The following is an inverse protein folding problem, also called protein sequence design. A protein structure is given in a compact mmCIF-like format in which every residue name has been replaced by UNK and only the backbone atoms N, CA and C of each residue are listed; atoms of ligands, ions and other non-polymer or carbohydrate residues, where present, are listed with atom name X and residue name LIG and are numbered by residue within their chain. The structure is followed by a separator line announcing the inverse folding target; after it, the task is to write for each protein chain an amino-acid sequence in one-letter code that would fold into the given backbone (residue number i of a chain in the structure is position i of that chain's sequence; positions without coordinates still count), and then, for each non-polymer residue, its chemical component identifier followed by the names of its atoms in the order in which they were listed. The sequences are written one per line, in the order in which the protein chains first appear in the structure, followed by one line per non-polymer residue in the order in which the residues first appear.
data_IF_910351646576
#
_entry.id   IF_910351646576
#
_cell.length_a   1.000
_cell.length_b   1.000
_cell.length_c   1.000
_cell.angle_alpha   90.00
_cell.angle_beta   90.00
_cell.angle_gamma   90.00
#
_symmetry.space_group_name_H-M   'P 1'
#
loop_
_entity.id
_entity.type
_entity.pdbx_description
1 polymer ?
#
# COMPACT_ATOMS: atom_id res chain seq x y z
N UNK A 1 -0.15 0.54 -12.23
CA UNK A 1 1.23 -0.07 -12.59
C UNK A 1 2.04 -0.23 -11.33
N UNK A 2 2.88 -1.08 -11.20
CA UNK A 2 3.71 -1.06 -9.83
C UNK A 2 4.80 -0.74 -10.73
N UNK A 3 5.65 0.17 -8.91
CA UNK A 3 6.74 0.68 -9.30
C UNK A 3 7.50 -0.14 -7.69
N UNK A 4 9.11 0.51 -7.29
CA UNK A 4 9.76 0.03 -6.45
C UNK A 4 10.08 1.21 -6.52
N UNK A 5 10.26 1.95 -5.31
CA UNK A 5 11.16 3.18 -4.73
C UNK A 5 11.99 2.71 -3.35
N UNK A 6 13.09 2.52 -3.88
CA UNK A 6 14.51 2.73 -2.65
C UNK A 6 14.96 4.46 -2.60
N UNK A 7 15.76 4.21 -1.44
CA UNK A 7 16.41 5.53 -0.70
C UNK A 7 17.09 5.87 -1.56
N UNK A 8 18.12 5.47 -2.53
CA UNK A 8 19.03 5.84 -3.27
C UNK A 8 18.32 6.97 -4.30
N UNK A 9 17.01 6.70 -4.83
CA UNK A 9 15.74 7.19 -5.80
C UNK A 9 15.08 8.43 -5.32
N UNK A 10 15.70 9.00 -3.99
CA UNK A 10 15.19 10.06 -3.54
C UNK A 10 15.18 11.24 -4.01
N UNK A 11 16.56 11.22 -4.92
CA UNK A 11 16.72 12.52 -5.69
C UNK A 11 16.33 12.46 -7.01
N UNK A 12 16.18 11.10 -7.91
CA UNK A 12 16.09 11.16 -9.30
C UNK A 12 14.74 10.92 -9.25
N UNK A 13 14.01 10.54 -7.79
CA UNK A 13 12.18 10.46 -8.07
C UNK A 13 11.69 10.90 -7.02
N UNK A 14 12.42 12.52 -6.77
CA UNK A 14 11.91 12.92 -6.15
C UNK A 14 9.87 13.57 -5.50
N UNK A 15 9.44 13.55 -6.61
CA UNK A 15 8.10 13.90 -6.69
C UNK A 15 7.26 12.45 -6.58
N UNK A 16 7.92 11.18 -7.12
CA UNK A 16 6.89 10.55 -6.30
C UNK A 16 7.28 10.18 -5.09
N UNK A 17 8.55 10.03 -4.03
CA UNK A 17 8.46 10.47 -2.67
C UNK A 17 7.84 11.35 -2.27
N UNK A 18 7.11 12.67 -2.56
CA UNK A 18 7.03 13.85 -1.99
C UNK A 18 5.37 13.68 -2.37
N UNK A 19 4.71 13.43 -3.23
CA UNK A 19 3.28 13.14 -3.46
C UNK A 19 3.28 11.50 -2.41
N UNK A 20 3.91 10.46 -3.00
CA UNK A 20 3.53 9.53 -1.80
C UNK A 20 3.51 10.31 0.14
N UNK A 21 4.23 11.04 0.54
CA UNK A 21 4.20 11.26 1.55
C UNK A 21 3.50 12.40 1.74
N UNK A 22 2.70 13.34 1.04
CA UNK A 22 1.55 14.14 1.38
C UNK A 22 0.32 13.34 0.99
N UNK A 23 0.43 12.18 0.16
CA UNK A 23 -0.78 11.39 0.37
C UNK A 23 -1.43 10.34 1.30
N UNK A 24 0.16 9.80 2.20
CA UNK A 24 0.54 9.56 3.70
C UNK A 24 -0.48 10.58 4.70
N UNK A 25 -0.02 11.34 4.58
CA UNK A 25 -0.47 12.86 5.75
C UNK A 25 -1.70 12.64 5.18
N UNK A 26 -2.69 13.14 4.29
CA UNK A 26 -3.87 13.16 4.05
C UNK A 26 -4.77 11.74 4.67
N UNK A 27 -4.13 10.26 4.70
CA UNK A 27 -5.00 9.47 4.73
C UNK A 27 -4.89 8.99 6.44
N UNK A 28 -3.88 9.33 7.00
CA UNK A 28 -3.35 8.60 8.61
C UNK A 28 -3.61 9.90 9.24
N UNK A 29 -3.49 11.57 8.93
CA UNK A 29 -3.53 12.25 9.93
C UNK A 29 -4.99 12.92 9.75
N UNK A 30 -5.06 13.25 8.36
CA UNK A 30 -6.19 13.71 8.24
C UNK A 30 -7.66 13.05 7.86
N UNK A 31 -7.82 11.85 7.38
CA UNK A 31 -8.82 11.13 7.26
C UNK A 31 -9.15 9.99 8.46
N UNK A 32 -7.73 9.70 9.14
CA UNK A 32 -7.97 8.41 9.80
C UNK A 32 -7.20 9.34 11.67
N UNK A 33 -7.44 10.51 11.53
CA UNK A 33 -7.40 10.90 12.65
C UNK A 33 -5.43 10.28 13.49
N UNK A 34 -4.95 9.47 12.82
CA UNK A 34 -3.57 9.19 13.84
C UNK A 34 -2.81 10.38 14.08
N UNK A 35 -2.49 10.30 15.00
CA UNK A 35 -1.30 10.83 15.63
C UNK A 35 0.16 10.61 15.49
N UNK A 36 0.16 11.45 13.91
CA UNK A 36 1.56 11.19 13.33
C UNK A 36 2.62 12.55 12.84
N UNK A 37 3.61 12.13 12.75
CA UNK A 37 4.87 13.31 12.56
C UNK A 37 4.66 13.94 10.81
N UNK A 38 4.25 15.02 10.87
CA UNK A 38 3.38 15.57 9.17
C UNK A 38 4.41 16.71 9.40
N UNK A 39 5.49 17.16 8.35
CA UNK A 39 6.13 18.56 8.50
C UNK A 39 5.85 18.93 6.86
N UNK A 40 5.73 19.98 6.15
CA UNK A 40 5.44 20.64 4.94
C UNK A 40 4.55 19.64 4.21
N UNK A 41 3.59 19.42 4.86
CA UNK A 41 2.40 18.32 4.70
C UNK A 41 3.00 16.71 3.92
N UNK A 42 3.93 16.34 4.70
CA UNK A 42 4.68 15.02 4.16
C UNK A 42 4.19 14.55 5.71
N UNK A 43 3.96 13.46 5.71
CA UNK A 43 3.91 12.48 6.85
C UNK A 43 5.30 11.56 6.60
N UNK A 44 6.07 11.83 7.45
CA UNK A 44 7.44 10.88 7.41
C UNK A 44 7.80 10.67 9.06
N UNK A 45 8.10 9.23 9.26
CA UNK A 45 8.54 8.97 10.46
C UNK A 45 10.48 8.34 10.45
N UNK A 46 10.81 8.13 11.57
CA UNK A 46 12.16 8.12 11.62
C UNK A 46 12.39 6.83 11.12
N UNK A 47 11.55 6.14 10.50
CA UNK A 47 12.07 4.57 9.62
C UNK A 47 12.47 5.26 7.98
N UNK A 48 11.28 5.85 8.01
CA UNK A 48 11.93 6.72 6.27
C UNK A 48 13.30 7.78 6.35
N UNK A 49 13.69 8.06 7.46
CA UNK A 49 14.37 8.79 7.63
C UNK A 49 15.92 7.99 8.01
N UNK A 50 15.92 7.11 8.91
CA UNK A 50 17.32 6.23 9.09
C UNK A 50 16.99 4.85 8.78
N UNK A 51 16.18 4.23 8.33
CA UNK A 51 16.39 2.76 7.88
C UNK A 51 16.65 3.03 6.40
N UNK A 52 16.27 1.44 5.91
CA UNK A 52 16.60 1.41 4.54
C UNK A 52 15.27 0.72 3.85
N UNK A 53 14.26 1.08 3.90
CA UNK A 53 12.79 1.29 3.48
C UNK A 53 12.57 0.77 2.08
N UNK A 54 12.05 -0.16 1.61
CA UNK A 54 11.54 -0.72 0.39
C UNK A 54 10.06 -0.27 0.51
N UNK A 55 9.93 0.92 -0.81
CA UNK A 55 8.81 1.41 -1.21
C UNK A 55 7.77 0.73 -2.42
N UNK A 56 6.66 -0.07 -1.87
CA UNK A 56 5.91 -0.19 -3.32
C UNK A 56 4.91 0.71 -3.69
N UNK A 57 4.62 1.31 -4.63
CA UNK A 57 3.64 2.33 -5.12
C UNK A 57 3.44 2.09 -6.11
N UNK A 58 1.86 2.30 -6.54
CA UNK A 58 1.20 1.84 -7.53
C UNK A 58 0.78 3.32 -8.56
N UNK A 59 0.67 3.39 -9.42
CA UNK A 59 0.28 4.63 -10.12
C UNK A 59 -0.36 4.17 -11.60
N UNK A 60 -1.12 5.50 -12.06
CA UNK A 60 -1.63 5.28 -13.32
C UNK A 60 -1.13 5.32 -14.77
N UNK A 61 -1.14 5.53 -15.57
CA UNK A 61 -0.05 5.63 -17.14
C UNK A 61 0.32 6.93 -17.08
N UNK A 62 -0.13 8.08 -16.78
CA UNK A 62 -0.48 9.70 -16.49
C UNK A 62 1.08 9.77 -15.37
N UNK A 63 1.25 8.49 -14.80
CA UNK A 63 2.24 8.95 -13.53
C UNK A 63 2.20 9.40 -11.84
N UNK A 64 0.38 9.25 -11.90
CA UNK A 64 0.08 10.15 -10.61
C UNK A 64 0.06 8.50 -10.09
N UNK A 65 0.28 8.82 -8.90
CA UNK A 65 0.83 7.61 -7.47
C UNK A 65 -1.34 7.52 -7.27
N UNK A 66 -1.85 6.51 -7.03
CA UNK A 66 -2.42 5.94 -6.58
C UNK A 66 -2.82 5.30 -5.24
N UNK A 67 -1.89 4.31 -4.96
CA UNK A 67 -1.51 4.03 -3.76
C UNK A 67 0.09 3.61 -3.31
N UNK A 68 0.49 3.15 -1.94
CA UNK A 68 2.13 2.91 -1.41
C UNK A 68 1.70 2.25 -0.36
N UNK A 69 2.86 1.24 0.06
CA UNK A 69 3.18 0.79 1.28
C UNK A 69 4.69 0.86 2.01
N UNK A 70 4.96 0.35 2.67
CA UNK A 70 6.51 0.84 3.18
C UNK A 70 7.03 -1.10 3.47
N UNK A 71 8.32 -1.31 2.70
CA UNK A 71 8.92 -2.56 3.90
C UNK A 71 10.05 -2.38 4.77
N UNK A 72 10.04 -3.22 5.44
CA UNK A 72 11.41 -2.89 6.70
C UNK A 72 11.93 -4.86 6.64
N UNK A 73 12.97 -4.90 6.82
CA UNK A 73 13.01 -6.43 7.36
C UNK A 73 12.78 -6.73 8.48
N UNK A 74 12.49 -7.68 8.96
CA UNK A 74 11.91 -7.98 10.79
C UNK A 74 13.14 -7.87 11.54
N UNK A 75 14.69 -8.20 10.61
CA UNK A 75 15.92 -8.29 11.15
C UNK A 75 16.57 -7.43 11.70
N UNK A 76 15.85 -6.23 11.41
CA UNK A 76 16.22 -4.23 11.78
C UNK A 76 15.22 -3.91 12.32
N UNK A 77 15.18 -2.68 13.04
CA UNK A 77 14.06 -1.74 13.30
C UNK A 77 12.56 -1.76 12.60
N UNK A 78 11.37 -1.82 13.59
CA UNK A 78 10.83 -2.12 13.00
C UNK A 78 9.56 -1.73 14.15
N UNK A 79 8.49 -0.94 13.40
CA UNK A 79 7.21 -0.70 13.90
C UNK A 79 6.87 -1.45 15.42
N UNK A 80 6.41 -2.97 14.66
CA UNK A 80 5.96 -3.74 15.68
C UNK A 80 7.15 -4.26 16.48
N UNK A 81 8.37 -4.16 16.75
CA UNK A 81 9.47 -4.09 17.69
C UNK A 81 9.41 -2.98 18.57
N UNK A 82 8.78 -1.67 18.40
CA UNK A 82 8.87 -0.24 19.03
C UNK A 82 7.55 0.36 19.08
N UNK A 83 6.60 1.09 18.46
CA UNK A 83 5.89 1.40 18.52
C UNK A 83 4.46 0.74 19.17
N UNK A 84 4.38 -0.33 18.74
CA UNK A 84 3.65 -1.18 19.13
C UNK A 84 3.85 -2.05 19.96
N UNK A 85 4.77 -2.80 20.11
CA UNK A 85 5.41 -3.55 21.33
C UNK A 85 4.55 -3.51 22.59
N UNK A 86 4.37 -2.41 23.18
CA UNK A 86 3.63 -2.35 24.53
C UNK A 86 1.89 -2.42 24.25
N UNK A 87 1.44 -2.89 22.88
CA UNK A 87 -0.01 -2.91 22.45
C UNK A 87 -0.44 -4.17 22.54
N UNK A 88 0.27 -4.79 22.84
CA UNK A 88 -0.13 -6.85 22.88
C UNK A 88 0.41 -7.06 24.22
N UNK A 89 -0.46 -8.41 24.87
CA UNK A 89 -0.04 -8.72 25.91
C UNK A 89 1.08 -9.52 25.93
N UNK A 90 1.28 -10.08 24.94
CA UNK A 90 2.83 -11.11 25.05
C UNK A 90 3.81 -9.81 23.87
N UNK A 91 5.23 -10.09 23.90
CA UNK A 91 6.11 -9.62 23.09
C UNK A 91 6.29 -10.68 21.63
N UNK A 92 5.59 -9.69 20.70
CA UNK A 92 5.58 -10.30 19.24
C UNK A 92 7.09 -10.53 18.47
N UNK A 93 7.26 -11.89 18.70
CA UNK A 93 8.99 -11.92 18.27
C UNK A 93 8.79 -12.46 16.99
N UNK A 94 9.28 -11.38 16.02
CA UNK A 94 9.10 -11.62 14.77
C UNK A 94 10.82 -11.41 14.09
N UNK A 95 11.19 -12.05 13.72
CA UNK A 95 13.13 -11.86 13.51
C UNK A 95 13.17 -12.81 12.51
N UNK A 96 13.12 -12.71 10.93
CA UNK A 96 13.71 -13.72 10.32
C UNK A 96 14.50 -12.66 9.67
N UNK A 97 15.30 -13.51 8.60
CA UNK A 97 15.44 -12.87 7.52
C UNK A 97 14.16 -12.95 5.84
N UNK A 98 13.88 -13.61 6.26
CA UNK A 98 12.77 -14.22 5.25
C UNK A 98 11.72 -13.52 5.73
N UNK A 99 11.47 -12.87 6.98
CA UNK A 99 10.28 -12.05 7.34
C UNK A 99 10.25 -10.67 6.70
N UNK A 100 9.70 -9.63 6.20
CA UNK A 100 9.18 -8.34 6.57
C UNK A 100 8.48 -8.09 6.73
N UNK A 101 8.95 -6.56 7.51
CA UNK A 101 7.48 -6.00 8.16
C UNK A 101 6.48 -4.78 7.33
N UNK A 102 4.99 -5.10 6.84
CA UNK A 102 4.71 -4.09 5.92
C UNK A 102 4.13 -3.13 7.08
N UNK A 103 4.19 -1.86 6.80
CA UNK A 103 3.66 -0.49 7.15
C UNK A 103 3.21 0.60 6.11
N UNK A 104 2.36 1.35 6.73
CA UNK A 104 1.74 2.19 5.96
C UNK A 104 1.31 2.09 4.57
N UNK A 105 0.70 0.78 4.60
CA UNK A 105 -0.57 0.76 3.52
C UNK A 105 -1.28 1.66 3.04
N UNK A 106 -1.42 2.01 2.35
CA UNK A 106 -2.12 3.39 2.17
C UNK A 106 -3.20 3.23 0.65
N UNK A 107 -4.28 3.70 0.83
CA UNK A 107 -4.46 3.98 -0.97
C UNK A 107 -4.76 5.60 -1.22
N UNK A 108 -4.56 6.56 -1.92
CA UNK A 108 -4.30 7.61 -1.80
C UNK A 108 -5.60 8.00 -1.92
N UNK A 109 -5.85 9.40 -1.96
CA UNK A 109 -7.33 10.18 -2.22
C UNK A 109 -6.73 10.12 -3.63
N UNK A 110 -8.06 9.71 -4.25
CA UNK A 110 -8.22 9.62 -6.14
C UNK A 110 -8.83 10.98 -6.48
N UNK A 111 -8.33 11.94 -6.96
CA UNK A 111 -8.78 13.43 -7.16
C UNK A 111 -10.50 12.97 -8.57
N UNK A 112 -10.85 13.98 -7.96
CA UNK A 112 -12.63 13.18 -8.73
C UNK A 112 -12.93 12.96 -10.11
N UNK A 113 -11.67 13.35 -11.04
CA UNK A 113 -12.05 12.81 -12.09
C UNK A 113 -10.79 12.16 -12.87
N UNK A 114 -10.23 11.42 -11.48
CA UNK A 114 -9.16 10.57 -11.79
C UNK A 114 -9.62 9.05 -11.26
N UNK A 115 -11.08 8.83 -11.49
CA UNK A 115 -11.75 7.51 -10.97
C UNK A 115 -11.58 6.72 -12.03
N UNK A 116 -11.27 6.30 -12.40
CA UNK A 116 -10.49 4.87 -13.15
C UNK A 116 -10.42 3.49 -12.22
N UNK A 117 -9.80 3.64 -11.25
CA UNK A 117 -9.77 2.43 -10.30
C UNK A 117 -10.40 2.94 -8.94
N UNK A 118 -11.26 2.21 -8.43
CA UNK A 118 -11.83 1.83 -7.27
C UNK A 118 -10.57 1.58 -5.97
N UNK A 119 -11.10 2.36 -4.74
CA UNK A 119 -9.78 1.69 -3.92
C UNK A 119 -9.15 0.09 -3.25
N UNK A 120 -10.47 -0.89 -3.50
CA UNK A 120 -10.70 -1.67 -3.69
C UNK A 120 -9.33 -2.35 -4.69
N UNK A 121 -9.39 -1.62 -6.01
CA UNK A 121 -8.76 -2.37 -7.32
C UNK A 121 -6.91 -1.94 -6.49
N UNK A 122 -7.00 -0.72 -6.09
CA UNK A 122 -5.57 -0.18 -5.87
C UNK A 122 -4.63 -1.23 -4.73
N UNK A 123 -5.93 -1.46 -3.68
CA UNK A 123 -5.53 -2.32 -2.68
C UNK A 123 -4.99 -3.25 -3.24
N UNK A 124 -6.17 -4.24 -3.91
CA UNK A 124 -5.77 -5.42 -4.29
C UNK A 124 -4.34 -5.15 -5.40
N UNK A 125 -4.13 -3.87 -6.27
CA UNK A 125 -2.65 -3.96 -7.10
C UNK A 125 -1.37 -3.99 -5.83
N UNK A 126 -1.81 -3.08 -4.94
CA UNK A 126 -0.07 -3.54 -4.12
C UNK A 126 -0.29 -4.37 -3.49
N UNK A 127 -1.35 -5.62 -3.08
CA UNK A 127 -1.15 -6.68 -2.33
C UNK A 127 -0.58 -7.45 -3.49
N UNK A 128 -1.18 -7.58 -4.50
CA UNK A 128 -1.11 -8.46 -5.64
C UNK A 128 0.83 -8.25 -5.65
N UNK A 129 1.68 -6.76 -6.08
CA UNK A 129 2.32 -6.05 -6.33
C UNK A 129 3.64 -7.31 -4.80
N UNK A 130 3.01 -6.92 -3.89
CA UNK A 130 3.63 -6.96 -3.12
C UNK A 130 4.13 -8.96 -2.48
N UNK A 131 2.76 -9.43 -3.14
CA UNK A 131 2.90 -10.83 -2.67
C UNK A 131 4.10 -11.47 -4.04
N UNK A 132 4.00 -10.46 -5.34
CA UNK A 132 5.06 -11.03 -6.26
C UNK A 132 6.14 -10.51 -5.78
N UNK A 133 6.49 -9.21 -5.58
CA UNK A 133 7.78 -9.11 -5.13
C UNK A 133 8.51 -10.28 -3.82
N UNK A 134 7.95 -10.39 -2.99
CA UNK A 134 8.09 -11.37 -1.90
C UNK A 134 8.76 -12.81 -2.65
N UNK A 135 7.72 -12.94 -3.18
CA UNK A 135 8.19 -14.24 -4.13
C UNK A 135 9.77 -14.44 -4.68
N UNK A 136 9.68 -13.26 -5.56
CA UNK A 136 10.73 -13.38 -6.52
C UNK A 136 11.78 -12.73 -5.78
N UNK A 137 12.02 -12.31 -4.83
CA UNK A 137 13.39 -11.98 -3.64
C UNK A 137 13.37 -13.27 -2.63
N UNK A 138 12.39 -14.19 -2.52
CA UNK A 138 13.08 -15.33 -1.58
C UNK A 138 12.19 -14.65 -0.10
N UNK A 139 11.49 -13.74 0.24
CA UNK A 139 10.60 -13.75 1.63
C UNK A 139 9.44 -14.32 1.34
N UNK A 140 9.27 -15.03 2.45
CA UNK A 140 8.32 -16.50 2.87
C UNK A 140 7.48 -16.01 3.93
N UNK A 141 7.23 -14.83 4.12
CA UNK A 141 5.97 -14.06 5.21
C UNK A 141 6.30 -12.42 5.18
N UNK A 142 4.83 -11.98 5.38
CA UNK A 142 4.61 -10.31 5.63
C UNK A 142 4.07 -10.41 7.06
N UNK A 143 4.71 -9.61 8.00
CA UNK A 143 4.57 -9.39 9.13
C UNK A 143 3.76 -7.73 8.69
N UNK A 144 2.31 -7.24 9.52
CA UNK A 144 2.00 -6.09 10.15
C UNK A 144 0.92 -6.22 11.06
N UNK A 145 0.68 -5.05 10.96
CA UNK A 145 -0.24 -4.55 12.24
C UNK A 145 -1.67 -4.22 11.39
N UNK A 146 -2.56 -4.30 11.37
CA UNK A 146 -4.34 -3.83 11.28
C UNK A 146 -5.45 -3.77 11.91
N UNK A 147 -5.99 -2.48 11.73
CA UNK A 147 -6.95 -2.82 12.20
C UNK A 147 -8.67 -3.77 12.19
N UNK A 148 -9.29 -4.49 12.51
CA UNK A 148 -10.57 -5.42 12.62
C UNK A 148 -11.43 -5.09 11.47
N UNK A 149 -11.01 -3.83 11.12
CA UNK A 149 -12.08 -3.18 9.61
C UNK A 149 -11.35 -3.92 8.67
N UNK A 150 -10.46 -4.05 8.71
CA UNK A 150 -9.28 -4.71 7.31
C UNK A 150 -9.87 -6.60 7.46
N UNK A 151 -9.90 -7.29 8.13
CA UNK A 151 -10.42 -8.44 8.14
C UNK A 151 -11.32 -8.78 6.81
N UNK A 152 -12.34 -8.19 6.49
CA UNK A 152 -13.64 -8.07 5.64
C UNK A 152 -12.79 -8.16 4.23
N UNK A 153 -11.86 -6.64 4.16
CA UNK A 153 -11.20 -6.34 3.10
C UNK A 153 -9.99 -7.45 2.60
N UNK A 154 -9.05 -7.84 3.47
CA UNK A 154 -8.20 -9.06 2.95
C UNK A 154 -9.09 -10.09 2.55
N UNK A 155 -10.27 -10.43 2.95
CA UNK A 155 -11.06 -11.46 3.21
C UNK A 155 -11.24 -11.63 1.73
N UNK A 156 -11.73 -10.24 1.14
CA UNK A 156 -11.90 -10.04 -0.19
C UNK A 156 -10.57 -9.97 -1.56
N UNK A 157 -9.74 -9.40 -1.00
CA UNK A 157 -8.59 -9.37 -1.95
C UNK A 157 -8.13 -11.02 -2.06
N UNK A 158 -8.25 -11.77 -1.17
CA UNK A 158 -8.12 -13.38 -1.35
C UNK A 158 -6.98 -13.43 -0.40
N UNK A 159 -6.33 -12.88 0.08
CA UNK A 159 -5.00 -12.84 0.72
C UNK A 159 -5.36 -12.57 1.90
N UNK A 160 -5.02 -13.27 3.23
CA UNK A 160 -5.63 -13.02 4.63
C UNK A 160 -4.77 -13.59 5.57
N UNK A 161 -4.00 -12.42 6.88
CA UNK A 161 -3.15 -12.64 7.53
C UNK A 161 -3.76 -14.32 8.37
N UNK A 162 -2.83 -14.96 9.11
CA UNK A 162 -2.69 -15.99 10.37
C UNK A 162 -3.03 -14.89 11.02
N UNK A 163 -3.43 -14.56 12.21
CA UNK A 163 -3.39 -13.84 13.15
C UNK A 163 -2.66 -14.09 14.58
N UNK A 164 -1.33 -13.38 14.84
CA UNK A 164 -0.72 -14.02 16.06
C UNK A 164 -1.27 -13.33 17.50
N UNK A 165 -1.39 -11.89 17.09
CA UNK A 165 -1.85 -10.86 18.59
C UNK A 165 -2.95 -10.16 18.11
N UNK A 166 -4.25 -10.28 19.23
CA UNK A 166 -4.91 -8.71 19.30
C UNK A 166 -4.64 -7.99 20.18
N UNK A 167 -4.41 -6.33 19.60
CA UNK A 167 -4.03 -5.14 20.94
C UNK A 167 -5.06 -5.55 22.54
N UNK A 168 -4.73 -5.36 22.76
CA UNK A 168 -5.20 -4.61 25.08
C UNK A 168 -6.63 -4.16 24.39
N UNK A 169 -7.32 -4.15 25.55
CA UNK A 169 -8.82 -3.51 24.75
C UNK A 169 -8.63 -2.04 24.85
N UNK A 170 -7.79 -1.42 25.75
CA UNK A 170 -7.99 0.23 26.21
C UNK A 170 -6.98 0.75 24.86
N UNK A 171 -6.31 -0.30 23.56
CA UNK A 171 -6.24 0.26 23.08
C UNK A 171 -6.65 0.37 21.53
N UNK A 172 -7.99 -0.32 21.68
CA UNK A 172 -8.62 -0.39 20.63
C UNK A 172 -8.70 -1.94 19.80
N UNK A 173 -9.21 -2.13 18.62
CA UNK A 173 -9.12 -3.48 17.96
C UNK A 173 -8.33 -3.60 16.68
N UNK A 174 -6.85 -3.53 17.08
CA UNK A 174 -5.73 -3.80 16.28
C UNK A 174 -5.37 -5.36 16.70
N UNK A 175 -5.00 -5.68 15.34
CA UNK A 175 -4.33 -7.61 15.52
C UNK A 175 -2.72 -7.39 14.87
N UNK A 176 -1.72 -7.94 14.97
CA UNK A 176 -0.54 -8.24 14.22
C UNK A 176 -1.08 -9.92 13.53
N UNK A 177 -0.46 -10.06 11.97
CA UNK A 177 -0.94 -10.71 11.42
C UNK A 177 0.53 -10.99 10.37
N UNK A 178 0.33 -12.48 10.03
CA UNK A 178 1.19 -12.78 9.18
C UNK A 178 0.61 -13.37 8.10
N UNK A 179 1.47 -13.20 6.89
CA UNK A 179 0.85 -13.33 5.72
C UNK A 179 1.90 -13.95 4.98
N UNK A 180 1.70 -15.46 4.86
CA UNK A 180 2.65 -16.57 3.98
C UNK A 180 2.40 -16.03 2.19
N UNK A 181 3.49 -16.47 2.46
CA UNK A 181 3.49 -15.34 0.75
C UNK A 181 4.23 -17.18 -0.08
N UNK A 182 2.68 -17.80 -0.99
CA UNK A 182 2.87 -18.86 -1.61
C UNK A 182 2.80 -18.20 -3.05
N UNK A 183 3.16 -19.73 -4.00
CA UNK A 183 2.50 -19.19 -5.43
C UNK A 183 1.26 -19.23 -5.48
N UNK A 184 0.36 -19.53 -4.69
CA UNK A 184 -1.14 -19.93 -4.41
C UNK A 184 -1.91 -18.45 -4.29
N UNK A 185 -1.30 -17.92 -3.36
CA UNK A 185 -1.27 -16.63 -3.18
C UNK A 185 -1.07 -15.82 -4.12
N UNK A 186 -0.06 -15.43 -4.68
CA UNK A 186 0.57 -14.50 -6.14
C UNK A 186 -1.17 -14.52 -6.71
N UNK A 187 -1.60 -16.49 -7.02
CA UNK A 187 -2.05 -16.52 -8.50
C UNK A 187 -3.34 -16.58 -8.02
N UNK A 188 -3.94 -16.49 -6.58
CA UNK A 188 -5.34 -15.89 -6.31
C UNK A 188 -5.16 -14.22 -6.15
N UNK A 189 -4.61 -13.63 -6.37
CA UNK A 189 -4.87 -12.33 -5.88
C UNK A 189 -4.56 -11.48 -7.69
N UNK A 190 -3.77 -12.37 -8.14
CA UNK A 190 -3.68 -11.95 -9.62
C UNK A 190 -4.86 -12.41 -10.19
N UNK A 191 -5.67 -13.45 -10.19
CA UNK A 191 -6.97 -13.69 -10.71
C UNK A 191 -7.78 -12.75 -10.36
N UNK A 192 -8.03 -12.13 -8.66
CA UNK A 192 -8.73 -11.34 -8.52
C UNK A 192 -8.87 -9.69 -9.24
N UNK A 193 -7.35 -9.56 -8.64
CA UNK A 193 -6.80 -8.33 -10.14
C UNK A 193 -7.89 -8.23 -11.24
N UNK A 194 -7.46 -8.89 -12.08
CA UNK A 194 -7.89 -9.00 -13.28
C UNK A 194 -9.69 -9.48 -13.40
N UNK A 195 -10.21 -9.60 -12.52
CA UNK A 195 -11.77 -9.53 -12.42
C UNK A 195 -12.29 -7.85 -12.25
N UNK A 196 -11.25 -7.64 -11.23
CA UNK A 196 -11.42 -6.22 -10.94
C UNK A 196 -11.30 -5.10 -11.54
N UNK A 197 -10.26 -5.24 -12.69
CA UNK A 197 -9.69 -4.61 -14.38
C UNK A 197 -10.58 -4.48 -15.26
N UNK A 198 -11.38 -5.89 -15.51
CA UNK A 198 -12.28 -5.92 -16.34
C UNK A 198 -13.52 -5.67 -16.34
N UNK A 199 -13.94 -5.36 -14.93
CA UNK A 199 -15.07 -4.43 -14.72
C UNK A 199 -15.21 -2.81 -15.22
N UNK A 200 -13.88 -2.64 -14.76
CA UNK A 200 -14.22 -0.73 -14.78
C UNK A 200 -13.94 -0.50 -17.04
N UNK A 201 -15.46 0.03 -16.56
CA UNK A 201 -15.68 0.11 -18.02
C UNK A 201 -15.04 1.03 -18.94
N UNK A 202 -14.58 0.44 -19.96
CA UNK A 202 -13.51 1.40 -20.96
C UNK A 202 -14.99 2.53 -21.35
N UNK A 203 -14.15 4.20 -20.73
CA UNK A 203 -14.97 5.23 -21.43
C UNK A 203 -14.65 5.55 -23.34
N UNK A 204 -15.41 5.11 -23.71
CA UNK A 204 -15.02 5.22 -25.34
C UNK A 204 -14.59 6.64 -25.48
N UNK A 205 -13.07 6.97 -25.72
CA UNK A 205 -12.25 7.90 -26.39
C UNK A 205 -13.34 8.70 -27.09
N UNK A 206 -13.81 9.80 -26.36
CA UNK A 206 -14.53 10.90 -27.44
C UNK A 206 -13.92 11.38 -28.98
N UNK A 207 -14.17 10.50 -29.99
CA UNK A 207 -14.19 11.04 -31.29
C UNK A 207 -14.30 12.36 -31.32
N UNK A 208 -13.34 13.44 -31.71
CA UNK A 208 -13.53 13.94 -31.90
C UNK A 208 -13.89 13.60 -33.55
N UNK A 209 -15.11 13.88 -33.79
CA UNK A 209 -15.69 13.90 -35.60
C UNK A 209 -15.26 15.11 -36.18
N UNK A 210 -14.90 15.45 -36.52
CA UNK A 210 -14.46 16.37 -37.55
C UNK A 210 -15.15 16.89 -38.53
N UNK A 211 -16.16 17.53 -38.27
CA UNK A 211 -16.55 18.55 -39.58
C UNK A 211 -16.09 20.02 -39.65
N UNK A 212 -15.68 20.41 -40.54
CA UNK A 212 -16.12 20.17 -42.00
C UNK A 212 -16.14 21.80 -42.21
N UNK A 213 -15.51 21.77 -43.91
CA UNK A 213 -15.32 23.09 -43.73
C UNK A 213 -16.70 23.42 -44.74
N UNK A 214 -17.34 25.20 -44.90
CA UNK A 214 -17.99 26.13 -45.58
C UNK A 214 -17.55 27.29 -45.03
N UNK A 215 -16.86 28.27 -46.23
CA UNK A 215 -16.36 28.44 -47.79
C UNK A 215 -17.34 29.46 -47.94
N UNK A 216 -16.63 30.51 -48.22
CA UNK A 216 -17.22 31.81 -48.74
C UNK A 216 -18.26 32.35 -48.60
N UNK A 217 -17.84 33.85 -47.93
CA UNK A 217 -18.40 35.19 -48.88
C UNK A 217 -17.72 36.57 -47.90
#
# INVERSE_FOLDING_TARGET
MLRILTRDMLDTDRRAFDDMFRARAAVFRDRLGWQVDVRDQCERDRYDETEDPVYLVTQQPSGTLTGSLRLLPTTGATMLKSEFRDFFDQPIDVDSPTCWECTRFCVHPLAIDAAQNSSRTVATELLSGLCDLALDTGIESIAGVYDAAMIGVYRRIGWRPTPLARSRPEIGNLYVGLWDVTADHSRTLQANLSRLLDKVPSTPAATVIGEGHGGMR
#
